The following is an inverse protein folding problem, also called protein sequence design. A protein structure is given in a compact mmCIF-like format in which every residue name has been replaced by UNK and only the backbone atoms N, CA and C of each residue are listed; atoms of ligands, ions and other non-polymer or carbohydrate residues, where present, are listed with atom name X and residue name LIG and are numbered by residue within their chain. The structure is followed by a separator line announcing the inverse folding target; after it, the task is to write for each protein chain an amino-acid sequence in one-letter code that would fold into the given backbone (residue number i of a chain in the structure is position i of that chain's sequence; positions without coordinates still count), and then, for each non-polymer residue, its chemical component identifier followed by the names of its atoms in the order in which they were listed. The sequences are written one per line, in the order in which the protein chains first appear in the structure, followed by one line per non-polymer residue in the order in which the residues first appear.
data_IF_587367172123
#
_entry.id   IF_587367172123
#
_cell.length_a   1.000
_cell.length_b   1.000
_cell.length_c   1.000
_cell.angle_alpha   90.00
_cell.angle_beta   90.00
_cell.angle_gamma   90.00
#
_symmetry.space_group_name_H-M   'P 1'
#
loop_
_entity.id
_entity.type
_entity.pdbx_description
1 polymer ?
#
# COMPACT_ATOMS: atom_id res chain seq x y z
N UNK A 1 -1.50 19.48 16.90
CA UNK A 1 -2.24 18.09 16.50
C UNK A 1 -3.45 17.81 17.25
N UNK A 2 -4.88 17.41 17.60
CA UNK A 2 -5.70 16.55 17.93
C UNK A 2 -4.69 15.60 18.67
N UNK A 3 -4.55 15.23 19.47
CA UNK A 3 -4.80 13.98 20.19
C UNK A 3 -6.04 13.70 20.79
N UNK A 4 -6.89 12.12 20.15
CA UNK A 4 -7.92 11.23 20.15
C UNK A 4 -7.48 10.56 21.51
N UNK A 5 -7.86 9.88 22.37
CA UNK A 5 -7.92 8.54 23.17
C UNK A 5 -8.77 7.75 22.44
N UNK A 6 -8.32 6.56 21.93
CA UNK A 6 -9.04 5.08 21.72
C UNK A 6 -8.28 4.34 22.80
N UNK A 7 -9.43 3.35 22.98
CA UNK A 7 -9.45 2.33 24.05
C UNK A 7 -9.22 1.05 22.83
N UNK A 8 -8.24 0.27 23.12
CA UNK A 8 -7.21 -1.00 22.50
C UNK A 8 -6.78 -2.03 23.22
N UNK A 9 -7.12 -3.05 23.13
CA UNK A 9 -6.74 -4.16 23.76
C UNK A 9 -5.10 -4.01 23.79
N UNK A 10 -4.31 -3.52 25.05
CA UNK A 10 -3.05 -3.56 24.97
C UNK A 10 -2.30 -4.43 24.51
N UNK A 11 -2.32 -6.03 24.49
CA UNK A 11 -1.89 -7.27 24.13
C UNK A 11 -1.82 -6.95 22.82
N UNK A 12 -2.38 -6.68 21.84
CA UNK A 12 -2.78 -6.21 20.24
C UNK A 12 -1.40 -5.36 20.13
N UNK A 13 -1.51 -4.20 20.55
CA UNK A 13 -0.55 -3.40 20.71
C UNK A 13 0.94 -3.54 20.60
N UNK A 14 0.93 -4.06 22.00
CA UNK A 14 2.30 -4.86 22.29
C UNK A 14 2.72 -6.08 21.33
N UNK A 15 1.93 -6.67 20.78
CA UNK A 15 2.63 -8.07 19.55
C UNK A 15 2.78 -6.89 18.63
N UNK A 16 1.73 -5.94 18.04
CA UNK A 16 2.38 -4.98 17.22
C UNK A 16 3.22 -4.46 16.80
N UNK A 17 3.83 -4.15 17.80
CA UNK A 17 5.19 -3.36 18.37
C UNK A 17 6.33 -4.28 18.11
N UNK A 18 5.99 -5.33 18.83
CA UNK A 18 6.93 -6.77 18.50
C UNK A 18 7.69 -7.00 16.85
N UNK A 19 6.27 -7.44 16.15
CA UNK A 19 6.19 -7.56 14.69
C UNK A 19 6.84 -6.37 13.40
N UNK A 20 6.48 -5.57 14.04
CA UNK A 20 7.24 -3.75 13.44
C UNK A 20 8.16 -3.30 13.65
N UNK A 21 8.69 -3.45 14.98
CA UNK A 21 9.78 -2.65 15.74
C UNK A 21 9.31 -1.22 15.86
N UNK A 22 8.27 -1.20 16.22
CA UNK A 22 8.15 0.35 16.30
C UNK A 22 7.74 0.71 17.71
N UNK A 23 8.69 2.14 18.03
CA UNK A 23 9.06 2.59 19.53
C UNK A 23 7.65 3.36 20.23
N UNK A 24 6.55 3.43 19.20
CA UNK A 24 5.57 4.16 19.80
C UNK A 24 3.73 3.81 19.42
N UNK A 25 3.25 3.42 20.15
CA UNK A 25 1.54 2.98 19.81
C UNK A 25 1.21 3.89 18.86
N UNK A 26 1.70 5.06 18.61
CA UNK A 26 1.00 5.79 17.60
C UNK A 26 1.62 5.69 16.14
N UNK A 27 3.15 5.23 16.26
CA UNK A 27 3.98 4.76 15.28
C UNK A 27 3.24 3.77 14.55
N UNK A 28 2.99 2.59 15.26
CA UNK A 28 2.31 1.63 15.02
C UNK A 28 0.89 1.20 14.28
N UNK A 29 0.08 2.65 15.18
CA UNK A 29 -1.57 2.98 14.47
C UNK A 29 -1.26 3.14 12.94
N UNK A 30 -0.31 4.36 12.79
CA UNK A 30 -0.26 5.06 11.83
C UNK A 30 0.31 3.93 10.54
N UNK A 31 1.17 3.58 10.85
CA UNK A 31 2.00 2.44 10.22
C UNK A 31 0.75 0.64 9.68
N UNK A 32 -0.31 0.58 10.35
CA UNK A 32 -1.57 -0.22 10.54
C UNK A 32 -2.20 0.74 9.23
N UNK A 33 -2.85 1.78 9.45
CA UNK A 33 -3.83 2.53 8.86
C UNK A 33 -2.84 2.47 7.43
N UNK A 34 -1.83 2.71 7.08
CA UNK A 34 -0.94 3.21 5.75
C UNK A 34 -0.96 1.62 5.70
N UNK A 35 -0.79 1.00 5.51
CA UNK A 35 -1.22 -0.61 5.03
C UNK A 35 -2.62 -0.85 4.64
N UNK A 36 -2.87 -0.60 5.55
CA UNK A 36 -4.81 -0.84 5.42
C UNK A 36 -5.02 0.18 3.72
N UNK A 37 -4.52 1.22 4.11
CA UNK A 37 -5.21 1.67 3.01
C UNK A 37 -4.61 1.49 1.24
N UNK A 38 -3.17 1.18 1.55
CA UNK A 38 -2.94 0.40 0.76
C UNK A 38 -2.89 -1.23 0.29
N UNK A 39 -3.69 -1.86 1.09
CA UNK A 39 -4.05 -3.02 1.17
C UNK A 39 -5.22 -3.24 0.04
N UNK A 40 -6.09 -2.12 0.68
CA UNK A 40 -7.53 -1.88 -0.53
C UNK A 40 -7.12 -1.01 -1.38
N UNK A 41 -6.09 -0.50 -2.24
CA UNK A 41 -5.96 0.32 -2.81
C UNK A 41 -5.33 -0.60 -4.20
N UNK A 42 -4.12 -1.71 -3.85
CA UNK A 42 -3.97 -2.74 -4.55
C UNK A 42 -5.42 -3.84 -4.86
N UNK A 43 -6.39 -4.30 -4.22
CA UNK A 43 -7.40 -4.41 -4.89
C UNK A 43 -8.04 -3.87 -5.97
N UNK A 44 -7.86 -2.31 -5.73
CA UNK A 44 -9.05 -1.64 -6.97
C UNK A 44 -7.85 -2.08 -8.25
N UNK A 45 -6.40 -1.65 -7.96
CA UNK A 45 -5.51 -2.14 -8.90
C UNK A 45 -5.55 -3.17 -9.95
N UNK A 46 -5.48 -4.04 -9.16
CA UNK A 46 -5.60 -5.53 -9.81
C UNK A 46 -6.92 -5.55 -10.48
N UNK A 47 -8.53 -5.31 -9.96
CA UNK A 47 -9.70 -5.05 -11.10
C UNK A 47 -9.10 -4.13 -12.34
N UNK A 48 -8.57 -2.80 -12.11
CA UNK A 48 -8.07 -1.74 -13.38
C UNK A 48 -7.38 -2.53 -14.05
N UNK A 49 -6.11 -3.89 -13.90
CA UNK A 49 -5.48 -4.45 -14.72
C UNK A 49 -6.29 -5.54 -15.06
N UNK A 50 -7.29 -6.07 -14.83
CA UNK A 50 -8.05 -7.66 -15.46
C UNK A 50 -9.05 -6.44 -16.54
N UNK A 51 -9.41 -5.40 -16.30
CA UNK A 51 -10.23 -4.78 -17.42
C UNK A 51 -9.33 -4.03 -18.76
N UNK A 52 -7.87 -4.29 -18.59
CA UNK A 52 -6.71 -3.67 -19.20
C UNK A 52 -7.49 -4.39 -20.57
N UNK A 53 -7.82 -4.05 -21.48
CA UNK A 53 -7.68 -4.85 -23.07
C UNK A 53 -6.15 -4.64 -23.93
N UNK A 54 -6.52 -6.00 -24.44
CA UNK A 54 -4.97 -5.51 -25.51
C UNK A 54 -3.36 -5.63 -24.26
N UNK A 55 -3.95 -5.91 -22.91
CA UNK A 55 -2.20 -6.42 -22.52
C UNK A 55 -1.67 -7.53 -23.00
N UNK A 56 -2.21 -9.04 -23.73
CA UNK A 56 -1.52 -9.74 -24.39
C UNK A 56 -0.56 -9.07 -25.50
N UNK A 57 -1.55 -7.95 -26.20
CA UNK A 57 -0.66 -7.44 -27.79
C UNK A 57 0.70 -6.45 -27.25
N UNK A 58 0.63 -5.95 -25.94
CA UNK A 58 1.27 -5.02 -25.85
C UNK A 58 2.51 -5.67 -24.90
N UNK A 59 2.74 -6.90 -24.59
CA UNK A 59 3.81 -7.54 -23.55
C UNK A 59 4.64 -7.93 -24.63
N UNK A 60 6.01 -7.34 -24.59
CA UNK A 60 6.86 -7.25 -25.39
C UNK A 60 6.81 -6.87 -26.61
N UNK A 61 6.12 -5.48 -27.06
CA UNK A 61 6.02 -4.98 -28.09
C UNK A 61 7.27 -3.78 -28.36
N UNK A 62 7.45 -3.57 -29.29
CA UNK A 62 9.04 -2.88 -29.55
C UNK A 62 8.90 -1.62 -28.57
N UNK A 63 9.99 -1.37 -27.59
CA UNK A 63 9.54 0.02 -26.80
C UNK A 63 10.06 1.77 -28.07
N UNK A 64 9.62 2.40 -28.28
CA UNK A 64 9.85 3.56 -28.66
C UNK A 64 10.74 4.54 -27.89
N UNK A 65 11.96 4.46 -27.99
CA UNK A 65 12.02 5.66 -26.75
C UNK A 65 11.96 7.44 -27.53
N UNK A 66 11.21 7.93 -26.38
CA UNK A 66 10.50 9.04 -26.45
C UNK A 66 12.11 10.32 -27.31
N UNK A 67 12.90 10.12 -26.41
CA UNK A 67 13.85 10.52 -26.83
C UNK A 67 14.77 10.74 -28.30
N UNK A 68 14.59 9.25 -28.81
CA UNK A 68 15.24 9.07 -30.45
C UNK A 68 13.89 10.07 -30.94
N UNK A 69 15.52 10.75 -31.70
CA UNK A 69 14.88 11.75 -32.75
C UNK A 69 14.98 10.94 -33.65
N UNK A 70 14.04 11.37 -35.18
CA UNK A 70 13.97 10.32 -36.28
C UNK A 70 15.56 10.48 -37.03
#
# INVERSE_FOLDING_TARGET
MAVTSVDLDPRLIERARELTGERSNRSVIDLALRRLIASKQKGAMIDGIAELAGLPDGLGAPVVDPTATP
#
